data_IF_308448407404
#
_entry.id   IF_308448407404
#
_cell.length_a   1.000
_cell.length_b   1.000
_cell.length_c   1.000
_cell.angle_alpha   90.00
_cell.angle_beta   90.00
_cell.angle_gamma   90.00
#
_symmetry.space_group_name_H-M   'P 1'
#
loop_
_entity.id
_entity.type
_entity.pdbx_description
1 polymer ?
#
# COMPACT_ATOMS: atom_id res chain seq x y z
N UNK A 1 13.62 -29.59 6.07
CA UNK A 1 12.52 -29.41 5.41
C UNK A 1 11.79 -28.05 4.53
N UNK A 2 11.80 -28.15 3.59
CA UNK A 2 11.63 -26.91 2.56
C UNK A 2 9.97 -26.00 3.26
N UNK A 3 10.64 -25.52 3.74
CA UNK A 3 9.20 -24.00 4.18
C UNK A 3 8.50 -24.06 2.81
N UNK A 4 6.83 -24.57 2.33
CA UNK A 4 6.10 -23.87 1.75
C UNK A 4 6.09 -22.24 1.37
N UNK A 5 6.39 -21.81 0.12
CA UNK A 5 6.18 -20.45 -0.01
C UNK A 5 4.75 -20.29 0.00
N UNK A 6 4.46 -19.25 1.38
CA UNK A 6 2.84 -18.58 0.95
C UNK A 6 2.29 -18.11 -0.40
N UNK A 7 1.25 -17.76 -0.92
CA UNK A 7 0.87 -17.09 -2.17
C UNK A 7 -0.08 -16.55 -1.81
N UNK A 8 -0.47 -15.36 -2.71
CA UNK A 8 -1.39 -14.42 -2.61
C UNK A 8 -2.54 -15.64 -3.25
N UNK A 9 -3.79 -16.14 -2.75
CA UNK A 9 -4.97 -16.20 -3.99
C UNK A 9 -5.49 -14.85 -4.77
N UNK A 10 -5.61 -15.73 -6.38
CA UNK A 10 -5.92 -14.63 -7.13
C UNK A 10 -7.09 -13.54 -6.69
N UNK A 11 -8.20 -13.86 -5.36
CA UNK A 11 -9.09 -12.80 -4.65
C UNK A 11 -7.96 -11.68 -4.12
N UNK A 12 -7.05 -12.04 -3.20
CA UNK A 12 -5.93 -11.65 -2.17
C UNK A 12 -5.27 -10.28 -2.92
N UNK A 13 -5.09 -10.92 -4.23
CA UNK A 13 -4.18 -10.02 -5.22
C UNK A 13 -5.06 -8.87 -6.46
N UNK A 14 -6.54 -9.11 -6.61
CA UNK A 14 -7.13 -8.73 -6.82
C UNK A 14 -7.59 -7.40 -5.93
N UNK A 15 -7.72 -7.56 -5.31
CA UNK A 15 -8.28 -6.48 -4.22
C UNK A 15 -6.76 -5.95 -3.98
N UNK A 16 -5.51 -6.21 -3.08
CA UNK A 16 -4.69 -5.64 -3.73
C UNK A 16 -4.50 -4.12 -4.37
N UNK A 17 -4.29 -5.21 -5.53
CA UNK A 17 -4.47 -4.70 -7.26
C UNK A 17 -5.45 -3.18 -7.50
N UNK A 18 -6.68 -3.57 -7.00
CA UNK A 18 -7.61 -2.62 -6.42
C UNK A 18 -7.66 -1.47 -5.79
N UNK A 19 -6.69 -1.44 -4.89
CA UNK A 19 -6.86 -0.57 -4.41
C UNK A 19 -5.47 0.87 -4.87
N UNK A 20 -5.54 0.78 -5.64
CA UNK A 20 -4.18 1.83 -6.66
C UNK A 20 -5.36 3.32 -6.53
N UNK A 21 -6.26 2.95 -7.11
CA UNK A 21 -7.18 4.40 -7.21
C UNK A 21 -6.95 5.35 -5.76
N UNK A 22 -6.91 4.26 -4.71
CA UNK A 22 -7.66 4.68 -3.29
C UNK A 22 -6.34 5.33 -2.86
N UNK A 23 -5.22 4.42 -2.88
CA UNK A 23 -4.01 4.99 -2.71
C UNK A 23 -3.21 6.78 -3.14
N UNK A 24 -3.63 6.86 -4.76
CA UNK A 24 -3.20 7.80 -5.49
C UNK A 24 -4.38 8.99 -4.60
N UNK A 25 -5.66 8.36 -4.77
CA UNK A 25 -6.42 9.38 -3.86
C UNK A 25 -6.20 10.24 -2.79
N UNK A 26 -5.49 8.90 -1.58
CA UNK A 26 -4.81 9.53 -0.79
C UNK A 26 -3.51 10.22 -0.53
N UNK A 27 -2.58 9.81 -1.60
CA UNK A 27 -1.32 10.63 -1.75
C UNK A 27 -1.70 12.01 -2.13
N UNK A 28 -2.78 12.57 -2.79
CA UNK A 28 -2.90 13.81 -3.27
C UNK A 28 -3.56 14.14 -1.90
N UNK A 29 -4.65 13.65 -1.34
CA UNK A 29 -4.79 14.03 -0.21
C UNK A 29 -3.90 14.95 1.19
N UNK A 30 -3.01 13.74 1.11
CA UNK A 30 -1.86 13.44 1.75
C UNK A 30 -1.37 15.48 1.45
N UNK A 31 -0.77 15.00 0.38
CA UNK A 31 -0.33 16.65 -0.33
C UNK A 31 -0.86 17.39 -0.05
N UNK A 32 -2.56 17.46 -0.33
CA UNK A 32 -3.34 18.80 0.04
C UNK A 32 -3.29 19.51 1.57
N UNK A 33 -2.91 18.68 2.62
CA UNK A 33 -3.26 18.63 3.80
C UNK A 33 -1.58 19.26 4.47
N UNK A 34 -0.85 18.65 3.39
CA UNK A 34 0.92 19.49 3.39
C UNK A 34 0.88 20.42 3.34
N UNK A 35 -0.26 20.92 1.74
CA UNK A 35 -0.13 22.37 1.75
C UNK A 35 -0.61 23.64 2.73
N UNK A 36 -1.58 22.81 2.95
CA UNK A 36 -2.46 24.33 4.23
C UNK A 36 -1.50 23.83 5.87
N UNK A 37 -0.36 23.24 5.62
CA UNK A 37 0.17 23.57 7.20
C UNK A 37 -0.80 22.37 7.98
N UNK A 38 -1.14 21.49 7.55
CA UNK A 38 -1.70 20.19 8.40
C UNK A 38 -0.58 19.65 9.02
N UNK A 39 -0.16 19.27 10.54
CA UNK A 39 1.03 18.19 10.74
C UNK A 39 0.17 17.34 10.52
N UNK A 40 0.85 16.11 9.68
CA UNK A 40 0.79 15.22 8.97
C UNK A 40 1.64 13.78 8.75
N UNK A 41 2.88 13.93 9.78
CA UNK A 41 3.89 13.75 9.47
C UNK A 41 4.13 11.97 9.57
N UNK A 42 2.90 11.92 11.12
CA UNK A 42 2.64 10.03 11.27
C UNK A 42 1.84 9.80 10.23
N UNK A 43 1.06 10.72 9.83
CA UNK A 43 0.21 9.84 8.82
C UNK A 43 0.64 9.42 7.49
N UNK A 44 1.46 10.12 6.97
CA UNK A 44 2.14 9.93 5.69
C UNK A 44 3.58 9.13 6.03
N UNK A 45 3.80 9.23 7.24
CA UNK A 45 4.72 7.85 7.27
C UNK A 45 4.10 6.39 7.51
N UNK A 46 3.05 6.20 7.97
CA UNK A 46 1.81 4.99 8.20
C UNK A 46 1.52 4.86 6.31
N UNK A 47 1.28 5.51 5.58
CA UNK A 47 0.55 5.97 4.07
C UNK A 47 1.89 4.75 3.34
N UNK A 48 2.64 5.84 3.58
CA UNK A 48 4.28 5.19 2.47
C UNK A 48 4.59 3.75 3.15
N UNK A 49 4.57 3.42 4.45
CA UNK A 49 5.03 1.78 4.82
C UNK A 49 4.00 1.03 4.48
N UNK A 50 2.75 1.40 4.64
CA UNK A 50 1.48 0.60 4.01
C UNK A 50 1.81 0.24 2.93
N UNK A 51 1.65 1.23 2.29
CA UNK A 51 2.14 1.46 0.45
C UNK A 51 3.23 0.46 -0.19
N UNK A 52 4.09 0.55 0.84
CA UNK A 52 5.48 -0.32 0.63
C UNK A 52 4.95 -1.89 0.72
N UNK A 53 4.80 -1.97 1.63
CA UNK A 53 4.10 -3.01 2.17
C UNK A 53 3.27 -4.00 1.22
N UNK A 54 2.29 -3.08 0.69
CA UNK A 54 1.32 -3.86 -0.51
C UNK A 54 2.35 -3.80 -1.55
N UNK A 55 3.37 -3.41 -2.08
CA UNK A 55 3.84 -3.43 -3.30
C UNK A 55 5.16 -4.80 -3.15
N UNK A 56 5.85 -4.69 -2.05
CA UNK A 56 5.80 -6.16 -1.56
C UNK A 56 5.97 -7.56 -1.37
N UNK A 57 4.03 -7.39 -1.40
CA UNK A 57 3.40 -8.64 -1.04
C UNK A 57 3.01 -8.70 -2.43
N UNK A 58 2.63 -7.92 -3.62
CA UNK A 58 2.29 -7.82 -5.18
C UNK A 58 3.51 -8.53 -5.44
N UNK A 59 4.71 -8.09 -5.59
CA UNK A 59 5.98 -8.69 -5.96
C UNK A 59 6.26 -9.96 -5.36
N UNK A 60 6.25 -10.16 -4.29
CA UNK A 60 7.48 -11.27 -3.73
C UNK A 60 6.10 -12.34 -3.87
N UNK A 61 4.92 -12.56 -3.53
CA UNK A 61 3.58 -13.18 -3.48
C UNK A 61 2.78 -13.68 -4.36
N UNK A 62 2.73 -12.90 -5.88
CA UNK A 62 1.69 -12.61 -6.82
C UNK A 62 1.53 -13.67 -7.41
N UNK A 63 2.08 -15.44 -7.46
CA UNK A 63 2.88 -16.29 -8.21
C UNK A 63 1.40 -17.26 -8.91
#
# INVERSE_FOLDING_TARGET
MAREKIYLTPDQLNRLKGLDTDIDWLREEIRRAELVGIDIADLKARFEKTTSIRARMIQEYSK
#
